data_IF_726615373162
#
_entry.id   IF_726615373162
#
_cell.length_a   1.000
_cell.length_b   1.000
_cell.length_c   1.000
_cell.angle_alpha   90.00
_cell.angle_beta   90.00
_cell.angle_gamma   90.00
#
_symmetry.space_group_name_H-M   'P 1'
#
loop_
_entity.id
_entity.type
_entity.pdbx_description
1 polymer ?
#
# COMPACT_ATOMS: atom_id res chain seq x y z
N UNK A 1 15.96 7.01 3.18
CA UNK A 1 14.73 6.92 3.20
C UNK A 1 14.08 6.41 1.66
N UNK A 2 13.21 5.10 1.97
CA UNK A 2 13.29 3.80 1.15
C UNK A 2 11.19 3.73 1.06
N UNK A 3 11.03 3.51 0.14
CA UNK A 3 9.55 3.02 -0.06
C UNK A 3 9.76 1.41 0.94
N UNK A 4 8.49 1.56 1.75
CA UNK A 4 7.74 0.40 2.33
C UNK A 4 6.59 -0.07 2.31
N UNK A 5 6.47 -1.52 2.21
CA UNK A 5 4.71 -1.80 2.64
C UNK A 5 3.89 -2.63 3.73
N UNK A 6 2.91 -2.49 3.71
CA UNK A 6 2.26 -3.36 4.74
C UNK A 6 0.79 -3.57 3.84
N UNK A 7 0.72 -5.19 4.25
CA UNK A 7 -0.75 -6.25 4.14
C UNK A 7 -1.22 -5.65 5.01
N UNK A 8 -2.66 -5.54 4.99
CA UNK A 8 -3.69 -5.05 5.94
C UNK A 8 -5.04 -5.73 5.74
N UNK A 9 -5.54 -5.97 7.05
CA UNK A 9 -6.51 -7.21 7.06
C UNK A 9 -7.95 -6.53 6.70
N UNK A 10 -9.00 -7.06 7.40
CA UNK A 10 -10.05 -6.49 7.18
C UNK A 10 -10.74 -5.89 8.53
N UNK A 11 -9.91 -5.98 9.79
CA UNK A 11 -10.27 -5.31 11.22
C UNK A 11 -8.89 -3.96 10.96
N UNK A 12 -8.25 -3.87 10.56
CA UNK A 12 -7.63 -2.84 9.82
C UNK A 12 -6.06 -2.97 10.34
N UNK A 13 -5.88 -4.51 10.73
CA UNK A 13 -4.77 -4.69 11.38
C UNK A 13 -3.35 -5.12 10.19
N UNK A 14 -2.06 -4.61 10.65
CA UNK A 14 -1.21 -5.34 9.41
C UNK A 14 -0.83 -6.47 9.91
N UNK A 15 -0.86 -7.54 8.80
CA UNK A 15 -0.61 -8.69 8.63
C UNK A 15 0.72 -9.37 7.74
N UNK A 16 1.19 -8.09 7.39
CA UNK A 16 2.91 -8.93 6.53
C UNK A 16 3.64 -7.31 6.50
N UNK A 17 4.74 -7.10 6.92
CA UNK A 17 4.83 -5.79 6.53
C UNK A 17 6.36 -6.42 5.08
N UNK A 18 5.82 -5.05 4.26
CA UNK A 18 6.99 -5.62 2.63
C UNK A 18 7.81 -4.68 2.96
N UNK A 19 9.12 -5.14 3.00
CA UNK A 19 10.44 -4.27 2.88
C UNK A 19 11.57 -5.24 2.54
N UNK A 20 10.86 -5.34 0.54
CA UNK A 20 12.22 -6.20 0.13
C UNK A 20 13.30 -5.51 -0.63
N UNK A 21 14.16 -6.56 -1.14
CA UNK A 21 15.34 -6.37 -1.46
C UNK A 21 15.97 -5.36 -2.73
N UNK A 22 16.76 -4.32 -2.96
CA UNK A 22 15.96 -3.44 -4.12
C UNK A 22 15.38 -2.59 -3.67
N UNK A 23 14.44 -2.43 -2.24
CA UNK A 23 13.53 -0.86 -2.90
C UNK A 23 14.32 0.04 -2.31
N UNK A 24 13.98 0.97 -2.78
CA UNK A 24 14.54 2.48 -2.59
C UNK A 24 13.36 3.93 -2.56
N UNK A 25 14.03 4.83 -2.47
CA UNK A 25 13.12 6.05 -2.24
C UNK A 25 11.99 6.17 -3.24
N UNK A 26 12.21 5.92 -4.87
CA UNK A 26 11.44 5.80 -5.52
C UNK A 26 10.67 4.48 -6.01
N UNK A 27 10.70 3.37 -5.32
CA UNK A 27 10.46 1.86 -5.87
C UNK A 27 10.32 0.87 -4.70
N UNK A 28 9.72 0.34 -4.77
CA UNK A 28 8.91 -0.56 -4.23
C UNK A 28 8.89 -2.25 -4.60
N UNK A 29 9.75 -3.10 -4.81
CA UNK A 29 9.74 -4.39 -5.81
C UNK A 29 8.73 -4.70 -5.40
N UNK A 30 8.43 -5.85 -6.11
CA UNK A 30 7.22 -7.81 -5.82
C UNK A 30 8.10 -8.40 -4.82
N UNK A 31 7.57 -9.32 -4.65
CA UNK A 31 7.78 -10.50 -3.73
C UNK A 31 7.11 -11.49 -3.91
N UNK A 32 7.72 -12.94 -4.19
CA UNK A 32 6.76 -14.24 -4.01
C UNK A 32 6.10 -13.90 -2.39
N UNK A 33 6.74 -14.14 -1.47
CA UNK A 33 6.33 -13.98 -0.31
C UNK A 33 4.97 -12.84 -0.26
N UNK A 34 4.85 -11.61 -0.60
CA UNK A 34 3.94 -10.55 -0.55
C UNK A 34 2.31 -11.32 -1.30
N UNK A 35 3.16 -11.89 -2.65
CA UNK A 35 1.74 -12.42 -3.34
C UNK A 35 1.40 -13.92 -2.51
N UNK A 36 1.89 -14.71 -2.06
CA UNK A 36 1.56 -15.85 -1.36
C UNK A 36 0.75 -15.17 -0.05
N UNK A 37 1.37 -13.67 0.71
CA UNK A 37 0.67 -13.70 1.91
C UNK A 37 -0.82 -12.67 1.56
N UNK A 38 -0.79 -12.18 0.56
CA UNK A 38 -2.06 -11.76 0.27
C UNK A 38 -3.23 -12.14 -0.86
N UNK A 39 -2.45 -13.68 -1.64
CA UNK A 39 -3.74 -14.65 -2.05
C UNK A 39 -4.04 -15.57 -1.23
N UNK A 40 -3.34 -15.61 0.27
CA UNK A 40 -3.89 -16.48 1.25
C UNK A 40 -4.87 -15.97 2.18
N UNK A 41 -4.63 -14.78 2.00
CA UNK A 41 -5.47 -13.60 3.04
C UNK A 41 -6.80 -13.28 2.14
N UNK A 42 -6.55 -13.48 1.12
CA UNK A 42 -7.70 -13.32 -0.44
C UNK A 42 -8.63 -14.24 -0.17
N UNK A 43 -8.18 -15.39 0.12
CA UNK A 43 -9.02 -16.80 0.28
C UNK A 43 -9.55 -17.06 1.46
N UNK A 44 -9.22 -16.30 2.33
CA UNK A 44 -9.37 -16.95 3.50
C UNK A 44 -10.52 -15.62 4.02
N UNK A 45 -10.95 -14.86 2.47
CA UNK A 45 -11.47 -13.50 3.13
C UNK A 45 -11.39 -12.45 4.23
N UNK A 46 -9.96 -12.73 4.36
CA UNK A 46 -9.25 -11.40 5.62
C UNK A 46 -8.66 -10.28 5.09
N UNK A 47 -8.36 -10.04 3.74
CA UNK A 47 -7.43 -9.08 3.13
C UNK A 47 -8.78 -7.76 2.56
N UNK A 48 -8.38 -6.48 3.41
CA UNK A 48 -8.48 -5.45 3.28
C UNK A 48 -7.72 -4.74 1.86
N UNK A 49 -6.74 -4.63 2.05
CA UNK A 49 -5.62 -3.94 0.94
C UNK A 49 -4.39 -4.18 1.66
N UNK A 50 -3.68 -2.98 0.61
CA UNK A 50 -2.48 -2.58 0.74
C UNK A 50 -2.12 -0.87 1.23
N UNK A 51 -0.81 -0.65 1.95
CA UNK A 51 -0.44 0.35 2.00
C UNK A 51 0.95 0.23 1.93
N UNK A 52 1.38 1.86 1.07
CA UNK A 52 3.04 1.89 0.48
C UNK A 52 3.49 3.38 1.10
N UNK A 53 4.55 3.62 1.70
CA UNK A 53 5.16 4.97 2.10
C UNK A 53 5.77 5.24 0.26
N UNK A 54 5.69 6.46 0.37
CA UNK A 54 6.38 7.33 -0.02
C UNK A 54 7.37 8.44 0.32
N UNK A 55 8.28 8.31 0.58
CA UNK A 55 9.27 9.46 1.35
C UNK A 55 9.33 10.92 1.01
N UNK A 56 9.46 11.58 2.53
CA UNK A 56 8.84 13.09 2.17
C UNK A 56 7.47 13.11 2.96
N UNK A 57 7.20 15.01 2.49
CA UNK A 57 6.24 15.19 3.20
C UNK A 57 5.48 16.08 2.36
N UNK A 58 3.94 16.26 2.98
CA UNK A 58 2.79 16.76 2.06
C UNK A 58 1.62 15.66 1.68
N UNK A 59 0.85 15.93 0.95
CA UNK A 59 0.10 14.79 0.63
C UNK A 59 0.25 14.00 -0.31
N UNK A 60 0.22 12.73 -0.53
CA UNK A 60 1.42 11.91 -1.08
C UNK A 60 -0.58 11.71 -2.50
N UNK A 61 0.08 11.38 -3.45
CA UNK A 61 -0.98 10.81 -4.60
C UNK A 61 0.38 9.74 -5.26
N UNK A 62 -0.89 9.11 -5.95
CA UNK A 62 -0.58 8.10 -6.91
C UNK A 62 0.15 8.39 -7.92
N UNK A 63 1.62 7.44 -7.88
CA UNK A 63 1.96 7.57 -9.23
C UNK A 63 0.93 6.87 -10.68
N UNK A 64 1.56 7.07 -11.81
CA UNK A 64 1.21 5.96 -12.93
C UNK A 64 1.28 4.31 -12.99
N UNK A 65 2.89 4.30 -12.30
CA UNK A 65 3.19 2.91 -11.81
C UNK A 65 2.13 2.74 -10.65
N UNK A 66 1.78 3.05 -9.63
CA UNK A 66 0.67 2.45 -8.51
C UNK A 66 -0.59 2.22 -9.02
N UNK A 67 -0.93 3.33 -9.76
CA UNK A 67 -2.70 2.51 -10.30
C UNK A 67 -2.54 1.36 -11.10
N UNK A 68 -1.61 1.48 -12.13
CA UNK A 68 -1.78 0.61 -12.83
C UNK A 68 -1.31 -0.80 -12.41
N UNK A 69 -0.57 -1.07 -11.09
CA UNK A 69 -0.28 -1.84 -10.03
C UNK A 69 -1.50 -2.34 -9.31
N UNK A 70 -2.63 -1.08 -8.37
CA UNK A 70 -3.39 -1.19 -7.79
C UNK A 70 -4.89 -2.42 -8.75
N UNK A 71 -4.57 -1.44 -10.36
CA UNK A 71 -5.30 -2.42 -10.85
C UNK A 71 -5.22 -3.75 -11.84
N UNK A 72 -4.30 -4.37 -11.39
CA UNK A 72 -3.35 -5.68 -11.82
C UNK A 72 -3.63 -6.76 -10.68
N UNK A 73 -3.10 -5.81 -10.12
CA UNK A 73 -3.41 -7.19 -8.74
C UNK A 73 -5.03 -7.22 -8.29
N UNK A 74 -6.06 -6.02 -8.27
CA UNK A 74 -7.46 -6.21 -8.04
C UNK A 74 -7.80 -7.19 -9.21
N UNK A 75 -7.20 -7.45 -10.50
CA UNK A 75 -7.75 -7.58 -11.96
C UNK A 75 -7.65 -8.89 -11.70
N UNK A 76 -6.02 -9.62 -11.13
CA UNK A 76 -6.02 -11.35 -10.74
C UNK A 76 -6.25 -11.69 -9.54
N UNK A 77 -6.80 -10.76 -8.39
CA UNK A 77 -7.57 -11.28 -7.54
C UNK A 77 -8.95 -11.36 -8.02
N UNK A 78 -9.98 -10.81 -9.07
CA UNK A 78 -11.40 -10.75 -9.12
C UNK A 78 -12.09 -9.56 -8.18
N UNK A 79 -11.15 -8.90 -7.23
CA UNK A 79 -11.70 -8.39 -6.17
C UNK A 79 -10.94 -6.83 -5.86
N UNK A 80 -11.65 -5.85 -5.91
CA UNK A 80 -11.71 -4.46 -5.34
C UNK A 80 -11.09 -4.42 -3.97
N UNK A 81 -10.00 -3.68 -3.69
CA UNK A 81 -9.12 -3.07 -2.40
C UNK A 81 -9.36 -2.03 -1.87
N UNK A 82 -8.86 -1.86 -0.79
CA UNK A 82 -8.66 -0.49 -0.42
C UNK A 82 -6.81 -0.71 -0.37
N UNK A 83 -6.12 1.01 -1.01
CA UNK A 83 -5.08 1.19 -0.87
C UNK A 83 -4.76 2.57 -0.02
N UNK A 84 -3.51 2.30 0.26
CA UNK A 84 -3.18 3.55 1.30
C UNK A 84 -1.69 4.10 0.74
N UNK A 85 -1.21 5.30 0.91
CA UNK A 85 0.09 5.87 0.54
C UNK A 85 0.29 7.18 1.75
N UNK A 86 1.00 6.88 2.23
CA UNK A 86 1.99 7.26 3.37
C UNK A 86 2.72 8.22 3.25
N UNK A 87 3.27 9.87 3.64
CA UNK A 87 3.90 10.47 3.48
C UNK A 87 4.80 10.84 5.18
N UNK A 88 5.64 11.48 5.23
CA UNK A 88 5.77 11.83 6.62
C UNK A 88 4.69 12.38 7.74
N UNK A 89 4.27 13.10 7.15
CA UNK A 89 2.77 13.89 7.88
C UNK A 89 1.35 13.41 7.04
N UNK A 90 1.18 12.74 6.29
CA UNK A 90 -0.15 12.55 5.69
C UNK A 90 -0.02 11.26 5.03
N UNK A 91 -1.50 10.75 5.40
CA UNK A 91 -2.39 9.71 4.78
C UNK A 91 -3.45 9.61 3.88
N UNK A 92 -3.26 8.97 2.74
CA UNK A 92 -4.52 8.66 1.67
C UNK A 92 -5.12 7.43 1.77
N UNK A 93 -6.46 7.44 1.66
CA UNK A 93 -6.84 6.03 1.42
C UNK A 93 -7.25 6.21 -0.37
N UNK A 94 -6.90 4.80 -0.89
CA UNK A 94 -7.47 4.76 -2.58
C UNK A 94 -8.54 4.14 -2.84
N UNK A 95 -9.43 3.99 -3.60
CA UNK A 95 -9.85 3.14 -4.42
C UNK A 95 -10.62 3.20 -5.27
N UNK A 96 -11.17 2.25 -5.91
CA UNK A 96 -11.77 2.47 -7.61
C UNK A 96 -12.66 3.24 -7.66
N UNK A 97 -12.75 4.16 -8.14
CA UNK A 97 -14.16 4.71 -8.93
C UNK A 97 -14.92 4.70 -9.99
N UNK A 98 -14.08 4.46 -10.85
CA UNK A 98 -14.29 4.47 -12.50
C UNK A 98 -14.71 5.91 -12.57
N UNK A 99 -15.12 5.88 -14.13
CA UNK A 99 -15.53 4.65 -14.75
C UNK A 99 -14.62 3.83 -15.88
N UNK A 100 -13.12 4.80 -15.63
CA UNK A 100 -12.23 4.38 -16.27
C UNK A 100 -11.06 3.66 -15.55
N UNK A 101 -10.41 2.64 -16.04
CA UNK A 101 -9.57 1.16 -15.77
C UNK A 101 -8.73 1.66 -13.95
N UNK A 102 -8.01 3.25 -14.61
CA UNK A 102 -7.31 3.42 -13.31
C UNK A 102 -7.84 4.83 -12.67
N UNK A 103 -9.10 4.70 -12.77
CA UNK A 103 -9.95 5.90 -12.05
C UNK A 103 -10.07 5.91 -10.61
N UNK A 104 -8.78 6.04 -9.27
CA UNK A 104 -9.10 5.69 -8.45
C UNK A 104 -8.99 7.14 -7.58
N UNK A 105 -9.77 7.39 -6.69
CA UNK A 105 -10.20 8.27 -5.71
C UNK A 105 -9.11 8.59 -4.37
N UNK A 106 -8.98 9.42 -4.22
CA UNK A 106 -8.20 9.66 -2.61
C UNK A 106 -8.50 10.52 -1.52
N UNK A 107 -8.89 9.98 -0.47
CA UNK A 107 -9.34 10.32 0.35
C UNK A 107 -8.24 11.33 1.31
N UNK A 108 -8.29 11.92 2.03
CA UNK A 108 -7.30 11.90 3.13
C UNK A 108 -7.97 11.37 4.58
N UNK A 109 -7.19 10.72 5.05
CA UNK A 109 -7.02 9.79 6.38
C UNK A 109 -6.94 10.87 7.89
N UNK A 110 -7.73 11.15 8.30
CA UNK A 110 -7.19 11.87 9.85
C UNK A 110 -7.35 11.03 10.53
N UNK A 111 -8.00 10.06 10.90
CA UNK A 111 -8.18 8.50 11.71
C UNK A 111 -6.76 7.99 12.40
N UNK A 112 -6.16 7.78 13.65
CA UNK A 112 -5.58 7.56 13.94
C UNK A 112 -5.20 5.84 13.42
N UNK A 113 -4.34 5.21 12.80
CA UNK A 113 -4.19 4.23 12.20
C UNK A 113 -2.87 3.25 12.81
N UNK A 114 -3.34 2.37 13.34
CA UNK A 114 -2.23 1.40 14.37
C UNK A 114 -1.11 1.08 13.46
N UNK A 115 -1.21 0.55 12.49
CA UNK A 115 -0.08 0.76 11.53
C UNK A 115 1.33 1.83 10.62
N UNK A 116 0.61 2.89 10.94
CA UNK A 116 1.30 3.67 10.09
C UNK A 116 2.32 4.63 10.89
N UNK A 117 2.74 4.38 12.07
CA UNK A 117 3.89 4.44 12.84
C UNK A 117 4.70 3.53 12.59
N UNK A 118 4.72 2.35 12.28
CA UNK A 118 6.04 1.63 11.96
C UNK A 118 5.72 1.56 10.47
N UNK A 119 5.02 1.78 9.62
CA UNK A 119 5.31 2.34 7.53
C UNK A 119 6.32 3.85 7.71
N UNK A 120 5.96 4.26 8.32
CA UNK A 120 6.83 5.48 8.66
C UNK A 120 8.37 5.57 9.25
N UNK A 121 8.16 4.59 10.08
CA UNK A 121 9.55 3.98 10.41
C UNK A 121 10.57 3.11 9.67
N UNK A 122 10.03 2.24 9.21
CA UNK A 122 10.32 1.23 8.26
C UNK A 122 10.67 2.29 6.51
N UNK A 123 9.87 3.46 6.00
CA UNK A 123 10.29 4.55 5.20
C UNK A 123 11.55 4.91 5.51
N UNK A 124 11.78 5.75 6.60
CA UNK A 124 13.05 6.53 7.10
C UNK A 124 14.11 5.51 7.68
N UNK A 125 14.35 4.03 7.34
CA UNK A 125 15.56 3.45 7.53
C UNK A 125 16.18 3.61 6.26
N UNK A 126 17.34 3.34 6.68
CA UNK A 126 19.16 3.90 5.64
C UNK A 126 19.15 2.65 4.43
N UNK A 127 19.31 2.76 3.32
CA UNK A 127 19.76 2.02 3.23
C UNK A 127 21.38 1.49 3.25
N UNK A 128 21.49 -0.28 2.74
CA UNK A 128 22.90 -0.42 3.51
C UNK A 128 23.61 -1.05 2.26
#
# INVERSE_FOLDING_TARGET
MMEAGVVIDINGNPMFWHTPHGRNTGALPDSMTLWEVMWDAFKLGTLLGFAHSHPGQGVPGPSYTDVTTFAAVEAALGKRLTWWITSSDHVVSLTWTGPHKYTYSATTVTEALSWVAELRRLSEEQGR
#
